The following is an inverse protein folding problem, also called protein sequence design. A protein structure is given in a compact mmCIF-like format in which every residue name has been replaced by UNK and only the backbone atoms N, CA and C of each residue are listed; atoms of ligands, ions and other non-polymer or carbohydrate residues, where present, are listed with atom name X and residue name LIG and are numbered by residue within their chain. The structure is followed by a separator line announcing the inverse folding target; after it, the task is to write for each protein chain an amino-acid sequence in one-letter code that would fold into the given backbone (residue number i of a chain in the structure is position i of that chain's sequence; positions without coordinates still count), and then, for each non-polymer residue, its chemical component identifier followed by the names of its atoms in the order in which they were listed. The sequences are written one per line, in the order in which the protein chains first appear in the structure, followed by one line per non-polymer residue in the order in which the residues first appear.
data_IF_118619264005
#
_entry.id   IF_118619264005
#
_cell.length_a   1.000
_cell.length_b   1.000
_cell.length_c   1.000
_cell.angle_alpha   90.00
_cell.angle_beta   90.00
_cell.angle_gamma   90.00
#
_symmetry.space_group_name_H-M   'P 1'
#
loop_
_entity.id
_entity.type
_entity.pdbx_description
1 polymer ?
#
# COMPACT_ATOMS: atom_id res chain seq x y z
N UNK A 1 -59.24 -52.40 4.33
CA UNK A 1 -60.14 -53.70 5.20
C UNK A 1 -58.12 -54.59 5.52
N UNK A 2 -58.04 -54.53 6.94
CA UNK A 2 -58.67 -54.74 7.85
C UNK A 2 -57.23 -55.48 9.02
N UNK A 3 -57.41 -54.47 10.19
CA UNK A 3 -57.19 -54.57 11.49
C UNK A 3 -56.26 -55.74 11.52
N UNK A 4 -55.38 -55.88 12.58
CA UNK A 4 -55.18 -56.29 14.04
C UNK A 4 -54.45 -55.45 15.10
N UNK A 5 -55.48 -55.18 15.68
CA UNK A 5 -55.05 -54.30 17.11
C UNK A 5 -54.56 -55.48 18.22
N UNK A 6 -54.00 -55.61 19.66
CA UNK A 6 -53.70 -54.35 20.39
C UNK A 6 -52.27 -54.31 21.50
N UNK A 7 -51.86 -53.77 22.47
CA UNK A 7 -52.67 -53.19 23.03
C UNK A 7 -52.01 -52.79 23.98
N UNK A 8 -52.83 -51.44 25.03
CA UNK A 8 -52.15 -50.60 26.08
C UNK A 8 -52.38 -51.05 27.49
N UNK A 9 -51.04 -50.87 28.53
CA UNK A 9 -51.43 -50.18 29.83
C UNK A 9 -49.68 -49.27 30.26
N UNK A 10 -49.92 -48.16 30.70
CA UNK A 10 -49.99 -47.55 31.46
C UNK A 10 -49.44 -47.82 33.07
N UNK A 11 -47.83 -46.99 33.22
CA UNK A 11 -47.69 -45.80 33.94
C UNK A 11 -47.42 -46.31 35.62
N UNK A 12 -46.77 -45.36 36.16
CA UNK A 12 -46.16 -45.46 37.51
C UNK A 12 -44.91 -44.24 38.12
N UNK A 13 -45.19 -43.06 38.13
CA UNK A 13 -44.36 -41.86 38.28
C UNK A 13 -43.83 -42.06 39.99
N UNK A 14 -41.88 -42.14 39.40
CA UNK A 14 -41.75 -41.42 40.77
C UNK A 14 -40.85 -40.22 41.17
N UNK A 15 -40.48 -39.45 42.07
CA UNK A 15 -40.46 -37.91 42.37
C UNK A 15 -38.56 -38.12 43.02
N UNK A 16 -38.58 -36.90 42.82
CA UNK A 16 -37.43 -35.80 42.85
C UNK A 16 -35.68 -36.66 43.58
N UNK A 17 -34.98 -35.41 43.65
CA UNK A 17 -34.95 -34.27 43.76
C UNK A 17 -33.45 -33.10 43.21
N UNK A 18 -33.73 -32.30 42.68
CA UNK A 18 -32.76 -30.97 42.44
C UNK A 18 -31.18 -31.00 43.30
N UNK A 19 -30.32 -30.64 41.94
CA UNK A 19 -29.17 -30.01 42.48
C UNK A 19 -29.20 -28.36 41.98
N UNK A 20 -28.79 -26.93 42.11
CA UNK A 20 -28.82 -25.93 41.81
C UNK A 20 -27.35 -25.78 41.77
N UNK A 21 -26.94 -25.44 40.00
CA UNK A 21 -26.03 -24.71 39.88
C UNK A 21 -26.25 -23.12 39.10
N UNK A 22 -26.48 -22.28 39.86
CA UNK A 22 -26.86 -20.92 39.20
C UNK A 22 -25.74 -20.58 37.98
N UNK A 23 -25.53 -20.58 37.09
CA UNK A 23 -25.00 -19.86 36.00
C UNK A 23 -25.62 -18.71 36.11
N UNK A 24 -25.49 -17.39 36.11
CA UNK A 24 -25.51 -15.91 35.56
C UNK A 24 -25.72 -15.45 34.08
N UNK A 25 -25.82 -16.08 33.41
CA UNK A 25 -26.12 -15.61 32.31
C UNK A 25 -26.35 -14.55 31.95
N UNK A 26 -25.59 -13.11 31.89
CA UNK A 26 -25.94 -12.17 30.99
C UNK A 26 -26.33 -12.19 29.27
N UNK A 27 -27.70 -12.45 28.86
CA UNK A 27 -27.83 -12.44 27.71
C UNK A 27 -27.93 -11.01 27.25
N UNK A 28 -27.39 -10.90 26.37
CA UNK A 28 -26.92 -9.65 25.56
C UNK A 28 -27.86 -10.05 24.43
N UNK A 29 -28.90 -9.70 24.20
CA UNK A 29 -29.65 -9.54 23.11
C UNK A 29 -29.07 -9.76 21.80
N UNK A 30 -28.90 -10.50 20.69
CA UNK A 30 -28.18 -10.63 19.81
C UNK A 30 -29.05 -10.01 18.76
N UNK A 31 -29.97 -9.86 18.64
CA UNK A 31 -31.60 -8.89 18.21
C UNK A 31 -31.02 -7.51 18.25
N UNK A 32 -30.51 -7.29 19.18
CA UNK A 32 -30.46 -5.69 19.35
C UNK A 32 -28.67 -5.54 18.70
N UNK A 33 -27.88 -6.24 18.46
CA UNK A 33 -26.94 -6.46 17.98
C UNK A 33 -27.13 -6.55 16.78
N UNK A 34 -27.55 -7.41 15.77
CA UNK A 34 -28.05 -7.18 14.64
C UNK A 34 -28.71 -5.95 14.09
N UNK A 35 -30.07 -5.60 14.70
CA UNK A 35 -30.79 -4.38 14.63
C UNK A 35 -29.74 -3.25 14.69
N UNK A 36 -28.80 -2.90 15.59
CA UNK A 36 -27.45 -2.30 15.51
C UNK A 36 -26.54 -2.25 13.90
N UNK A 37 -26.15 -3.32 13.68
CA UNK A 37 -25.29 -3.62 12.86
C UNK A 37 -26.08 -3.09 11.43
N UNK A 38 -27.46 -3.61 11.45
CA UNK A 38 -28.36 -3.34 10.07
C UNK A 38 -28.69 -1.81 9.75
N UNK A 39 -29.04 -1.27 10.85
CA UNK A 39 -28.86 -0.09 11.38
C UNK A 39 -27.89 0.97 10.72
N UNK A 40 -26.13 0.69 10.75
CA UNK A 40 -24.82 1.19 10.92
C UNK A 40 -24.60 1.18 9.24
N UNK A 41 -25.00 -0.31 8.71
CA UNK A 41 -24.99 -0.61 7.12
C UNK A 41 -25.93 0.37 6.55
N UNK A 42 -27.39 0.75 7.00
CA UNK A 42 -27.87 1.43 6.36
C UNK A 42 -27.30 2.68 5.95
N UNK A 43 -26.89 3.42 6.78
CA UNK A 43 -25.72 5.06 7.15
C UNK A 43 -25.01 5.13 6.04
N UNK A 44 -23.70 3.98 6.25
CA UNK A 44 -22.96 3.76 5.30
C UNK A 44 -23.54 3.29 3.28
N UNK A 45 -24.36 2.94 3.45
CA UNK A 45 -25.48 2.69 2.06
C UNK A 45 -25.75 4.00 1.18
N UNK A 46 -26.36 4.68 2.28
CA UNK A 46 -26.87 6.32 1.82
C UNK A 46 -25.91 6.64 1.70
N UNK A 47 -24.64 7.11 2.23
CA UNK A 47 -23.83 7.99 1.69
C UNK A 47 -22.81 7.68 0.48
N UNK A 48 -22.99 6.78 0.27
CA UNK A 48 -23.20 5.89 -0.98
C UNK A 48 -23.68 6.23 -1.96
N UNK A 49 -24.77 6.02 -1.78
CA UNK A 49 -25.89 5.98 -2.44
C UNK A 49 -25.97 7.69 -2.51
N UNK A 50 -25.97 8.66 -1.98
CA UNK A 50 -25.77 10.23 -2.41
C UNK A 50 -25.02 10.96 -3.09
N UNK A 51 -24.11 10.19 -3.41
CA UNK A 51 -22.35 10.71 -4.26
C UNK A 51 -21.98 9.90 -5.52
N UNK A 52 -23.17 8.98 -6.08
CA UNK A 52 -22.93 8.19 -7.26
C UNK A 52 -24.19 9.18 -8.59
N UNK A 53 -24.70 10.29 -8.31
CA UNK A 53 -24.99 10.75 -9.59
C UNK A 53 -24.12 11.98 -9.87
N UNK A 54 -23.58 11.86 -10.68
CA UNK A 54 -23.41 12.84 -12.16
C UNK A 54 -22.11 12.55 -12.97
N UNK A 55 -22.23 12.40 -14.02
CA UNK A 55 -21.90 11.67 -15.51
C UNK A 55 -21.05 13.14 -16.19
N UNK A 56 -19.56 12.87 -16.40
CA UNK A 56 -19.16 13.52 -16.82
C UNK A 56 -18.93 14.63 -18.30
N UNK A 57 -18.66 15.69 -17.92
CA UNK A 57 -18.06 16.99 -18.90
C UNK A 57 -16.43 16.95 -18.79
N UNK A 58 -15.47 16.76 -19.41
CA UNK A 58 -14.51 16.74 -20.58
C UNK A 58 -13.61 18.02 -19.57
N UNK A 59 -13.19 18.08 -18.89
CA UNK A 59 -12.16 19.05 -18.15
C UNK A 59 -10.19 18.89 -19.67
N UNK A 60 -10.47 20.04 -20.14
CA UNK A 60 -9.10 19.98 -20.83
C UNK A 60 -8.25 20.55 -20.29
N UNK A 61 -6.63 19.73 -20.29
CA UNK A 61 -5.83 20.12 -19.61
C UNK A 61 -5.38 21.42 -20.13
N UNK A 62 -5.29 22.72 -19.52
CA UNK A 62 -4.27 23.85 -20.19
C UNK A 62 -3.12 23.85 -19.08
N UNK A 63 -2.08 24.41 -19.85
CA UNK A 63 -0.75 24.38 -19.14
C UNK A 63 -0.69 25.64 -18.41
N UNK A 64 -0.13 25.75 -17.03
CA UNK A 64 0.16 26.68 -16.17
C UNK A 64 1.47 26.55 -15.64
N UNK A 65 2.81 26.93 -15.89
CA UNK A 65 4.03 27.01 -15.47
C UNK A 65 4.33 27.96 -14.38
N UNK A 66 3.68 27.54 -12.71
CA UNK A 66 4.33 28.33 -11.77
C UNK A 66 3.76 28.23 -10.56
N UNK A 67 4.34 27.71 -9.42
CA UNK A 67 3.75 27.13 -8.04
C UNK A 67 3.56 25.70 -7.77
N UNK A 68 4.44 24.63 -8.56
CA UNK A 68 4.05 23.63 -8.67
C UNK A 68 5.12 22.63 -7.45
N UNK A 69 4.79 22.90 -5.74
CA UNK A 69 5.56 22.48 -4.84
C UNK A 69 4.18 21.79 -3.93
N UNK A 70 2.94 22.20 -4.85
CA UNK A 70 1.47 22.04 -3.84
C UNK A 70 0.60 21.11 -4.34
N UNK A 71 1.23 19.89 -5.65
CA UNK A 71 0.27 19.26 -6.12
C UNK A 71 -0.50 18.68 -5.32
N UNK A 72 0.19 17.94 -3.83
CA UNK A 72 -0.44 17.24 -3.06
C UNK A 72 -0.98 17.37 -2.12
N UNK A 73 -0.88 19.01 -1.44
CA UNK A 73 -1.88 19.59 -0.47
C UNK A 73 -1.34 18.77 0.67
N UNK A 74 -0.36 18.73 0.99
CA UNK A 74 0.42 19.02 2.48
C UNK A 74 1.11 20.42 2.66
N UNK A 75 0.03 21.60 2.83
CA UNK A 75 0.56 23.08 2.79
C UNK A 75 1.14 22.77 4.21
N UNK A 76 1.64 22.42 5.07
CA UNK A 76 2.35 22.71 6.18
C UNK A 76 3.30 21.81 7.10
N UNK A 77 3.92 21.79 7.69
CA UNK A 77 4.66 20.95 8.89
C UNK A 77 3.73 20.97 10.39
N UNK A 78 2.00 20.71 10.01
CA UNK A 78 1.44 21.24 11.03
C UNK A 78 1.00 19.51 11.07
N UNK A 79 1.22 19.28 12.46
CA UNK A 79 0.91 18.05 13.20
C UNK A 79 -0.50 17.91 12.78
N UNK A 80 -1.06 16.66 12.57
CA UNK A 80 -2.73 16.75 12.77
C UNK A 80 -3.11 16.64 14.46
N UNK A 81 -3.92 17.22 14.81
CA UNK A 81 -4.20 17.84 16.03
C UNK A 81 -5.58 17.09 15.87
N UNK A 82 -5.60 15.95 17.16
CA UNK A 82 -6.68 14.82 17.03
C UNK A 82 -8.39 16.12 17.81
N UNK A 83 -7.54 16.62 18.78
CA UNK A 83 -8.46 17.55 19.22
C UNK A 83 -9.76 18.43 18.41
N UNK A 84 -9.05 19.23 17.54
CA UNK A 84 -9.64 19.52 16.38
C UNK A 84 -11.06 19.26 15.99
N UNK A 85 -10.74 17.43 15.92
CA UNK A 85 -12.07 17.08 15.36
C UNK A 85 -12.81 16.23 16.66
N UNK A 86 -12.47 16.54 17.70
CA UNK A 86 -13.40 16.11 18.94
C UNK A 86 -12.58 14.89 19.34
N UNK A 87 -11.39 14.29 19.22
CA UNK A 87 -10.85 13.08 19.36
C UNK A 87 -10.02 13.44 20.89
N UNK A 88 -9.23 12.23 21.59
CA UNK A 88 -8.03 12.09 22.65
C UNK A 88 -6.95 13.03 22.11
N UNK A 89 -6.52 14.10 23.25
CA UNK A 89 -5.24 14.52 23.02
C UNK A 89 -3.95 13.59 22.74
N UNK A 90 -4.31 12.77 23.33
CA UNK A 90 -3.31 11.21 23.06
C UNK A 90 -3.74 10.17 21.65
N UNK A 91 -4.90 10.58 21.13
CA UNK A 91 -5.28 9.65 19.63
C UNK A 91 -4.26 9.51 19.16
N UNK A 92 -3.73 8.24 18.62
CA UNK A 92 -2.89 7.93 17.33
C UNK A 92 -3.14 6.76 16.85
N UNK A 93 -3.55 7.15 15.35
CA UNK A 93 -4.16 6.09 14.25
C UNK A 93 -3.15 4.73 14.41
N UNK A 94 -1.54 5.16 14.54
CA UNK A 94 -0.74 3.85 14.83
C UNK A 94 -1.00 2.84 15.51
N UNK A 95 -1.76 3.51 16.72
CA UNK A 95 -1.41 2.48 17.76
C UNK A 95 -2.38 1.52 17.90
N UNK A 96 -3.64 1.54 16.31
CA UNK A 96 -4.42 0.26 16.33
C UNK A 96 -3.68 -0.54 15.35
N UNK A 97 -2.74 -0.95 15.25
CA UNK A 97 -1.67 -1.63 14.34
C UNK A 97 -1.20 -2.69 14.43
N UNK A 98 -1.17 -2.96 16.28
CA UNK A 98 -0.51 -3.77 16.78
C UNK A 98 0.42 -5.11 16.06
N UNK A 99 1.12 -5.12 15.49
CA UNK A 99 1.77 -6.01 14.71
C UNK A 99 3.27 -6.72 15.89
N UNK A 100 2.93 -6.80 16.70
CA UNK A 100 3.86 -7.34 18.12
C UNK A 100 3.00 -8.81 18.14
N UNK A 101 1.84 -9.06 18.13
CA UNK A 101 1.40 -10.23 18.55
C UNK A 101 1.19 -11.13 16.69
N UNK A 102 0.93 -10.55 16.02
CA UNK A 102 1.25 -10.63 14.53
C UNK A 102 2.15 -11.67 14.18
N UNK A 103 3.32 -11.05 14.41
CA UNK A 103 4.89 -11.82 14.18
C UNK A 103 5.58 -12.86 15.23
N UNK A 104 4.94 -13.17 16.29
CA UNK A 104 5.45 -13.54 17.17
C UNK A 104 4.76 -14.73 16.67
N UNK A 105 3.74 -14.92 16.26
CA UNK A 105 2.95 -16.18 16.38
C UNK A 105 2.87 -16.96 14.20
N UNK A 106 3.24 -15.79 13.93
CA UNK A 106 3.61 -16.12 12.39
C UNK A 106 5.25 -15.90 11.74
N UNK A 107 5.55 -17.13 12.73
CA UNK A 107 6.83 -17.88 11.70
C UNK A 107 6.38 -18.78 10.55
N UNK A 108 6.11 -18.37 9.81
CA UNK A 108 6.09 -18.76 8.95
C UNK A 108 7.52 -19.53 8.06
N UNK A 109 7.49 -19.82 8.36
CA UNK A 109 8.98 -20.21 7.54
C UNK A 109 9.23 -20.06 5.67
N UNK A 110 10.15 -19.14 5.39
CA UNK A 110 10.07 -19.11 4.13
C UNK A 110 9.89 -19.94 3.25
N UNK A 111 10.51 -21.51 3.61
CA UNK A 111 9.93 -22.66 2.83
C UNK A 111 8.32 -22.52 2.51
N UNK A 112 7.46 -21.90 3.36
CA UNK A 112 6.13 -22.31 2.91
C UNK A 112 5.07 -21.69 2.13
N UNK A 113 5.75 -20.66 2.10
CA UNK A 113 5.19 -19.83 0.70
C UNK A 113 5.10 -20.38 -0.29
N UNK A 114 6.82 -20.61 -0.94
CA UNK A 114 6.51 -21.10 -1.80
C UNK A 114 6.14 -22.71 -2.34
N UNK A 115 5.97 -23.43 -1.26
CA UNK A 115 5.33 -24.89 -1.37
C UNK A 115 3.70 -24.32 -1.09
N UNK A 116 3.50 -23.08 -0.65
CA UNK A 116 1.59 -22.90 -0.98
C UNK A 116 1.56 -22.66 -2.34
N UNK A 117 2.14 -22.00 -3.45
CA UNK A 117 2.18 -21.55 -3.85
C UNK A 117 1.76 -23.06 -5.56
N UNK A 118 2.56 -24.28 -5.07
CA UNK A 118 2.81 -24.94 -5.53
C UNK A 118 1.54 -26.00 -5.30
N UNK A 119 0.83 -25.87 -4.67
CA UNK A 119 -0.05 -26.73 -4.21
C UNK A 119 -1.69 -26.36 -4.94
N UNK A 120 -1.80 -25.35 -5.58
CA UNK A 120 -3.18 -24.92 -6.44
C UNK A 120 -2.95 -25.17 -7.98
N UNK A 121 -2.13 -26.89 -7.87
CA UNK A 121 -2.12 -27.55 -9.27
C UNK A 121 -3.12 -28.63 -9.41
N UNK A 122 -4.54 -27.97 -8.41
CA UNK A 122 -5.61 -28.99 -9.22
C UNK A 122 -6.82 -28.04 -10.12
N UNK A 123 -6.81 -28.54 -11.31
CA UNK A 123 -7.46 -28.81 -12.01
C UNK A 123 -8.38 -27.21 -12.66
N UNK A 124 -7.69 -26.17 -13.65
CA UNK A 124 -7.98 -25.40 -14.56
C UNK A 124 -6.95 -25.57 -15.27
N UNK A 125 -7.07 -26.24 -16.45
CA UNK A 125 -6.27 -26.38 -17.51
C UNK A 125 -5.06 -25.26 -18.02
N UNK A 126 -3.69 -25.80 -18.13
CA UNK A 126 -2.99 -24.66 -18.62
C UNK A 126 -3.14 -23.26 -19.22
N UNK A 127 -3.93 -22.76 -19.24
CA UNK A 127 -4.62 -21.69 -20.06
C UNK A 127 -3.87 -21.06 -20.87
N UNK A 128 -3.16 -21.34 -22.15
CA UNK A 128 -2.43 -20.34 -22.95
C UNK A 128 -2.77 -18.76 -22.85
N UNK A 129 -4.14 -18.51 -22.25
CA UNK A 129 -4.53 -17.52 -22.32
C UNK A 129 -4.18 -16.54 -21.14
N UNK A 130 -3.62 -16.93 -20.46
CA UNK A 130 -2.93 -15.73 -19.03
C UNK A 130 -1.68 -14.91 -18.89
N UNK A 131 -2.22 -13.91 -19.22
CA UNK A 131 -1.12 -12.89 -19.96
C UNK A 131 0.04 -12.30 -18.92
N UNK A 132 -0.48 -12.47 -18.17
CA UNK A 132 -0.02 -12.59 -16.72
C UNK A 132 -0.46 -12.86 -15.59
N UNK A 133 0.23 -13.46 -14.59
CA UNK A 133 -0.89 -14.58 -13.40
C UNK A 133 -0.44 -13.63 -12.22
N UNK A 134 0.09 -14.64 -10.69
CA UNK A 134 -0.23 -14.74 -9.65
C UNK A 134 1.60 -14.24 -9.47
N UNK A 135 2.48 -13.65 -8.61
CA UNK A 135 3.72 -12.81 -8.95
C UNK A 135 4.24 -11.95 -9.25
N UNK A 136 3.53 -10.91 -9.56
CA UNK A 136 3.44 -9.90 -10.38
C UNK A 136 2.61 -8.95 -9.89
N UNK A 137 2.87 -7.43 -9.48
CA UNK A 137 2.22 -5.57 -9.26
C UNK A 137 0.64 -6.13 -10.01
N UNK A 138 0.44 -6.56 -11.09
CA UNK A 138 -0.81 -6.55 -11.52
C UNK A 138 -1.17 -8.20 -12.44
N UNK A 139 -2.24 -8.63 -11.97
CA UNK A 139 -3.19 -9.54 -13.02
C UNK A 139 -3.44 -8.81 -14.47
N UNK A 140 -3.18 -9.45 -15.77
CA UNK A 140 -3.51 -8.95 -16.82
C UNK A 140 -4.04 -10.40 -17.63
N UNK A 141 -5.55 -9.96 -17.60
CA UNK A 141 -6.42 -11.46 -18.51
C UNK A 141 -7.06 -10.43 -19.85
N UNK A 142 -7.18 -11.26 -20.62
CA UNK A 142 -7.87 -11.02 -22.05
C UNK A 142 -8.80 -10.97 -22.14
N UNK A 143 -10.35 -9.97 -22.48
CA UNK A 143 -11.11 -10.11 -22.15
C UNK A 143 -11.62 -10.62 -23.64
N UNK A 144 -12.32 -11.91 -23.06
CA UNK A 144 -13.38 -13.16 -24.13
C UNK A 144 -12.03 -13.01 -25.68
N UNK A 145 -13.02 -13.10 -26.42
CA UNK A 145 -12.11 -12.64 -27.77
C UNK A 145 -11.92 -11.72 -28.46
N UNK A 146 -11.72 -10.87 -27.45
CA UNK A 146 -11.61 -8.90 -27.61
C UNK A 146 -10.36 -8.62 -27.68
N UNK A 147 -9.72 -7.71 -28.30
CA UNK A 147 -8.08 -6.94 -28.06
C UNK A 147 -8.00 -6.28 -26.98
N UNK A 148 -9.07 -6.20 -26.00
CA UNK A 148 -9.39 -5.56 -24.99
C UNK A 148 -8.53 -6.59 -23.18
N UNK A 149 -7.48 -5.65 -22.68
CA UNK A 149 -7.18 -7.06 -21.55
C UNK A 149 -7.74 -5.87 -20.46
N UNK A 150 -7.85 -6.62 -18.97
CA UNK A 150 -8.33 -6.72 -18.35
C UNK A 150 -7.17 -6.66 -16.96
N UNK A 151 -6.66 -5.36 -16.43
CA UNK A 151 -5.58 -5.25 -15.43
C UNK A 151 -6.21 -4.91 -14.24
N UNK A 152 -5.97 -5.83 -13.04
CA UNK A 152 -6.17 -5.42 -12.09
C UNK A 152 -5.23 -5.36 -10.96
N UNK A 153 -5.50 -5.01 -9.65
CA UNK A 153 -4.64 -4.90 -8.85
C UNK A 153 -5.73 -4.96 -7.27
N UNK A 154 -4.84 -5.40 -5.83
CA UNK A 154 -5.46 -5.04 -4.67
C UNK A 154 -4.37 -5.28 -3.52
N UNK A 155 -4.43 -4.21 -2.77
CA UNK A 155 -3.12 -3.87 -1.87
C UNK A 155 -3.90 -3.29 -0.53
N UNK A 156 -3.56 -3.79 0.47
CA UNK A 156 -4.09 -3.18 2.30
C UNK A 156 -3.20 -3.61 2.79
N UNK A 157 -2.83 -2.53 3.78
CA UNK A 157 -1.97 -2.26 4.73
C UNK A 157 -2.57 -1.87 6.34
N UNK A 158 -1.76 -1.79 7.17
CA UNK A 158 -1.96 -0.88 8.61
C UNK A 158 -1.34 -0.16 8.23
N UNK A 159 -2.47 1.07 9.16
CA UNK A 159 -2.01 2.74 9.22
C UNK A 159 -0.37 3.16 9.78
N UNK A 160 -0.15 3.79 8.92
CA UNK A 160 1.30 4.19 9.63
C UNK A 160 1.83 5.49 9.70
N UNK A 161 0.88 6.66 9.89
CA UNK A 161 0.55 7.70 9.88
C UNK A 161 -0.59 8.20 11.04
N UNK A 162 -0.08 9.02 11.66
CA UNK A 162 -1.35 9.44 12.60
C UNK A 162 -2.08 10.47 12.25
N UNK A 163 -2.28 10.74 10.90
CA UNK A 163 -3.19 11.78 10.14
C UNK A 163 -4.21 10.79 9.19
N UNK A 164 -5.62 10.55 9.50
CA UNK A 164 -6.40 10.35 8.87
C UNK A 164 -6.32 10.28 7.72
N UNK A 165 -6.53 11.60 6.81
CA UNK A 165 -6.60 12.04 5.93
C UNK A 165 -5.75 11.47 5.25
N UNK A 166 -4.77 12.03 5.38
CA UNK A 166 -3.52 11.76 5.25
C UNK A 166 -3.09 10.03 4.39
N UNK A 167 -3.18 9.35 5.84
CA UNK A 167 -3.54 8.10 5.40
C UNK A 167 -4.13 7.12 4.21
N UNK A 168 -5.63 8.12 4.14
CA UNK A 168 -5.86 7.50 3.19
C UNK A 168 -5.58 7.86 1.45
N UNK A 169 -5.34 8.96 1.63
CA UNK A 169 -4.26 9.58 0.20
C UNK A 169 -3.17 8.34 -0.05
N UNK A 170 -2.43 8.44 1.33
CA UNK A 170 -1.29 6.99 1.04
C UNK A 170 -1.94 5.61 0.53
N UNK A 171 -2.90 5.67 0.83
CA UNK A 171 -3.64 4.41 0.60
C UNK A 171 -4.09 4.00 -0.80
N UNK A 172 -4.67 5.24 -1.24
CA UNK A 172 -4.95 4.96 -2.56
C UNK A 172 -3.61 5.15 -3.68
N UNK A 173 -2.83 5.89 -3.29
CA UNK A 173 -1.75 6.03 -3.95
C UNK A 173 -1.06 4.45 -4.14
N UNK A 174 -0.64 4.24 -2.89
CA UNK A 174 0.03 2.83 -3.08
C UNK A 174 -1.16 1.74 -4.02
N UNK A 175 -2.20 1.57 -3.68
CA UNK A 175 -3.62 0.89 -5.02
C UNK A 175 -3.03 0.90 -6.12
N UNK A 176 -3.24 2.67 -6.69
CA UNK A 176 -2.53 2.14 -8.06
C UNK A 176 -1.36 2.27 -8.35
N UNK A 177 -0.67 2.47 -7.53
CA UNK A 177 1.16 2.72 -7.63
C UNK A 177 1.64 0.98 -8.25
N UNK A 178 0.71 -0.48 -8.33
CA UNK A 178 1.23 -1.58 -9.37
C UNK A 178 0.31 -1.17 -10.46
N UNK A 179 -0.71 -0.27 -10.78
CA UNK A 179 -1.22 0.01 -12.14
C UNK A 179 0.11 0.51 -12.94
N UNK A 180 0.85 1.48 -12.10
CA UNK A 180 1.41 2.66 -12.45
C UNK A 180 2.76 1.97 -13.05
N UNK A 181 3.12 0.45 -12.23
CA UNK A 181 4.17 0.22 -12.70
C UNK A 181 4.13 -0.81 -13.74
N UNK A 182 2.97 -1.09 -14.71
CA UNK A 182 2.81 -1.69 -15.78
C UNK A 182 2.72 -0.08 -16.76
N UNK A 183 3.33 0.95 -16.27
CA UNK A 183 2.86 1.59 -17.64
C UNK A 183 1.13 2.28 -18.12
N UNK A 184 0.64 1.92 -16.95
CA UNK A 184 -1.17 1.87 -16.93
C UNK A 184 -1.14 3.67 -16.08
N UNK A 185 -1.94 4.54 -16.99
CA UNK A 185 -2.23 5.43 -16.71
C UNK A 185 -3.14 5.74 -16.23
N UNK A 186 -4.32 5.10 -16.71
CA UNK A 186 -5.82 5.38 -16.50
C UNK A 186 -6.08 4.62 -15.88
N UNK A 187 -7.01 4.83 -14.65
CA UNK A 187 -7.57 3.51 -13.85
C UNK A 187 -9.41 4.27 -13.97
N UNK A 188 -10.26 3.25 -14.32
CA UNK A 188 -11.80 2.97 -14.87
C UNK A 188 -12.32 2.90 -13.48
N UNK A 189 -12.16 2.05 -12.19
CA UNK A 189 -12.59 1.85 -11.40
C UNK A 189 -12.03 2.04 -10.27
N UNK A 190 -12.29 1.85 -8.52
CA UNK A 190 -11.51 1.35 -7.85
C UNK A 190 -12.76 0.98 -6.65
N UNK A 191 -12.45 0.17 -5.49
CA UNK A 191 -13.00 -0.09 -4.37
C UNK A 191 -12.30 0.28 -3.20
N UNK A 192 -12.77 0.66 -2.25
CA UNK A 192 -12.26 0.98 -1.17
C UNK A 192 -12.36 -0.42 -0.15
N UNK A 193 -11.13 -0.97 0.60
CA UNK A 193 -11.04 -1.86 1.48
C UNK A 193 -11.01 -1.59 3.11
N UNK A 194 -11.98 -1.44 3.79
CA UNK A 194 -11.96 -0.81 5.27
C UNK A 194 -12.20 -1.59 6.10
N UNK A 195 -11.06 -2.08 7.22
CA UNK A 195 -11.58 -2.97 8.23
C UNK A 195 -11.15 -1.94 9.82
N UNK A 196 -11.99 -1.61 10.62
CA UNK A 196 -12.50 -0.48 10.92
C UNK A 196 -12.33 -1.44 12.14
N UNK A 197 -11.08 -1.00 13.34
CA UNK A 197 -10.36 -1.28 14.50
C UNK A 197 -11.81 -1.64 15.59
N UNK A 198 -12.19 -2.56 15.98
CA UNK A 198 -13.28 -2.95 17.24
C UNK A 198 -12.76 -2.05 18.69
N UNK A 199 -11.59 -1.71 18.87
CA UNK A 199 -11.64 -0.41 20.41
C UNK A 199 -12.06 0.36 19.84
N UNK A 200 -12.41 1.03 18.72
CA UNK A 200 -12.78 2.72 18.63
C UNK A 200 -14.24 2.54 19.32
N UNK A 201 -13.93 3.56 20.06
CA UNK A 201 -14.69 4.61 20.42
C UNK A 201 -16.21 4.86 19.02
N UNK A 202 -17.19 5.10 19.13
CA UNK A 202 -18.11 5.74 18.46
C UNK A 202 -17.91 6.65 17.76
N UNK A 203 -16.83 8.08 18.83
CA UNK A 203 -16.55 9.04 17.89
C UNK A 203 -15.45 8.81 16.96
N UNK A 204 -14.33 8.17 17.59
CA UNK A 204 -12.85 7.77 16.70
C UNK A 204 -13.52 7.39 15.62
N UNK A 205 -14.46 6.54 15.28
CA UNK A 205 -15.03 5.48 14.27
C UNK A 205 -15.81 6.91 13.67
N UNK A 206 -16.48 7.42 13.96
CA UNK A 206 -17.11 8.09 12.77
C UNK A 206 -16.15 9.44 12.61
N UNK A 207 -15.08 10.10 12.85
CA UNK A 207 -14.47 10.96 12.95
C UNK A 207 -12.90 10.35 11.72
N UNK A 208 -12.68 9.15 12.19
CA UNK A 208 -11.03 8.78 11.75
C UNK A 208 -11.79 7.84 10.12
N UNK A 209 -12.49 7.00 10.22
CA UNK A 209 -13.57 6.69 9.26
C UNK A 209 -13.76 7.85 8.13
N UNK A 210 -14.39 9.07 8.47
CA UNK A 210 -14.68 9.94 7.57
C UNK A 210 -13.13 10.44 6.60
N UNK A 211 -12.92 11.03 7.40
CA UNK A 211 -11.16 11.42 6.72
C UNK A 211 -10.32 10.47 6.45
N UNK A 212 -10.49 9.14 6.72
CA UNK A 212 -9.51 8.53 5.64
C UNK A 212 -10.59 7.93 4.52
N UNK A 213 -11.54 7.78 4.09
CA UNK A 213 -12.69 8.12 3.12
C UNK A 213 -12.40 9.73 2.16
N UNK A 214 -12.21 10.64 3.19
CA UNK A 214 -12.22 11.58 1.90
C UNK A 214 -10.93 11.57 1.64
N UNK A 215 -9.69 11.28 2.48
CA UNK A 215 -8.33 11.31 1.74
C UNK A 215 -8.26 10.45 0.61
N UNK A 216 -8.97 9.02 0.51
CA UNK A 216 -8.78 8.19 -0.30
C UNK A 216 -9.87 8.88 -1.79
N UNK A 217 -10.86 9.75 -1.65
CA UNK A 217 -11.35 9.86 -2.44
C UNK A 217 -10.88 11.25 -3.33
N UNK A 218 -10.22 12.20 -3.09
CA UNK A 218 -9.46 12.97 -2.86
C UNK A 218 -7.89 12.92 -3.49
N UNK A 219 -7.21 11.77 -3.42
CA UNK A 219 -6.21 10.91 -3.63
C UNK A 219 -6.94 10.10 -5.49
N UNK A 220 -7.85 9.59 -5.61
CA UNK A 220 -8.10 9.16 -6.40
C UNK A 220 -9.11 9.94 -7.39
N UNK A 221 -9.84 10.98 -6.70
CA UNK A 221 -9.87 11.97 -7.95
C UNK A 221 -8.94 13.24 -9.02
N UNK A 222 -7.54 13.33 -7.90
CA UNK A 222 -6.07 13.46 -8.32
C UNK A 222 -5.64 12.76 -9.49
N UNK A 223 -5.81 11.37 -9.27
CA UNK A 223 -5.71 10.33 -10.43
C UNK A 223 -6.25 9.99 -11.51
N UNK A 224 -7.43 10.87 -11.73
CA UNK A 224 -8.35 10.68 -12.77
C UNK A 224 -9.28 9.72 -12.32
N UNK A 225 -9.60 9.12 -11.60
CA UNK A 225 -10.66 7.91 -11.05
C UNK A 225 -11.52 8.36 -10.18
N UNK A 226 -12.51 6.84 -9.74
CA UNK A 226 -13.60 7.37 -8.88
C UNK A 226 -13.68 6.26 -7.94
N UNK A 227 -14.25 6.25 -6.53
CA UNK A 227 -14.05 4.96 -5.97
C UNK A 227 -15.72 4.65 -6.30
N UNK A 228 -16.62 3.72 -6.86
CA UNK A 228 -17.46 3.03 -7.03
C UNK A 228 -18.23 2.01 -6.10
N UNK A 229 -17.25 1.55 -5.19
CA UNK A 229 -17.69 0.39 -3.65
C UNK A 229 -16.51 0.46 -2.99
N UNK A 230 -17.05 -0.73 -2.28
CA UNK A 230 -16.29 -1.57 -1.57
C UNK A 230 -16.58 -1.58 -0.31
N UNK A 231 -16.06 -2.49 0.38
CA UNK A 231 -16.19 -2.99 1.93
C UNK A 231 -15.77 -2.55 3.25
N UNK A 232 -16.46 -2.38 3.97
CA UNK A 232 -15.95 -2.33 5.56
C UNK A 232 -16.30 -3.15 6.49
N UNK A 233 -15.52 -3.82 7.55
CA UNK A 233 -15.83 -4.76 8.39
C UNK A 233 -15.51 -4.03 9.69
N UNK A 234 -16.05 -4.88 11.02
CA UNK A 234 -15.07 -4.52 12.20
C UNK A 234 -14.24 -5.51 12.05
N UNK A 235 -12.69 -5.18 12.43
CA UNK A 235 -11.32 -6.16 12.45
C UNK A 235 -10.73 -5.26 13.51
N UNK A 236 -10.20 -6.70 14.60
CA UNK A 236 -9.49 -6.51 15.85
C UNK A 236 -8.60 -4.97 15.18
N UNK A 237 -7.79 -4.84 14.54
CA UNK A 237 -7.21 -3.71 14.00
C UNK A 237 -7.16 -3.27 12.59
N UNK A 238 -6.91 -1.84 12.98
CA UNK A 238 -7.46 -0.81 11.42
C UNK A 238 -6.91 -1.49 10.20
N UNK A 239 -7.34 -1.36 9.14
CA UNK A 239 -6.60 -2.02 7.80
C UNK A 239 -7.27 -0.96 6.62
N UNK A 240 -6.61 -0.54 5.95
CA UNK A 240 -7.11 0.12 5.10
C UNK A 240 -6.45 -0.15 3.15
N UNK A 241 -7.48 -0.56 2.59
CA UNK A 241 -6.74 -0.95 1.45
C UNK A 241 -7.78 -0.53 -0.09
N UNK A 242 -7.64 -1.49 -1.10
CA UNK A 242 -8.44 -1.25 -2.06
C UNK A 242 -8.39 -2.25 -3.61
N UNK A 243 -9.11 -1.73 -3.88
CA UNK A 243 -8.37 -2.62 -5.75
C UNK A 243 -8.39 -1.13 -6.60
N UNK A 244 -7.42 -1.33 -7.96
CA UNK A 244 -7.65 -0.81 -8.80
C UNK A 244 -7.58 -1.46 -10.35
N UNK A 245 -8.55 -0.79 -11.31
CA UNK A 245 -9.26 -1.61 -12.38
C UNK A 245 -8.85 -0.81 -13.65
N UNK A 246 -8.33 -1.37 -14.35
CA UNK A 246 -8.71 -0.96 -15.50
C UNK A 246 -8.50 -1.69 -16.88
N UNK A 247 -9.91 -1.26 -18.04
CA UNK A 247 -9.90 -2.31 -19.40
C UNK A 247 -9.05 -1.61 -20.45
N UNK A 248 -8.25 -2.39 -20.55
CA UNK A 248 -7.02 -1.18 -21.90
C UNK A 248 -6.82 -2.25 -22.92
N UNK A 249 -5.69 -1.13 -23.69
CA UNK A 249 -5.27 -1.92 -25.34
C UNK A 249 -3.86 -2.51 -24.77
N UNK A 250 -3.43 -3.42 -24.94
CA UNK A 250 -2.16 -3.99 -25.18
C UNK A 250 -1.01 -2.64 -25.29
N UNK A 251 -1.23 -1.57 -26.07
CA UNK A 251 0.21 -0.96 -26.63
C UNK A 251 -0.41 -0.14 -25.18
N UNK A 252 -0.83 0.08 -24.42
CA UNK A 252 -1.47 0.97 -22.99
C UNK A 252 -0.68 0.21 -21.88
N UNK A 253 0.37 -0.91 -21.58
CA UNK A 253 0.64 -2.07 -21.03
C UNK A 253 2.39 -2.11 -21.50
N UNK A 254 3.08 -2.08 -20.68
CA UNK A 254 4.44 -1.92 -20.62
C UNK A 254 4.79 -3.21 -19.67
N UNK A 255 5.00 -4.17 -20.24
CA UNK A 255 5.84 -5.59 -20.10
C UNK A 255 6.68 -5.89 -19.47
N UNK A 256 6.90 -6.18 -18.08
CA UNK A 256 7.80 -5.93 -16.83
C UNK A 256 9.25 -6.49 -17.52
N UNK A 257 9.27 -7.59 -18.48
CA UNK A 257 10.18 -8.77 -19.01
C UNK A 257 11.08 -8.08 -20.12
N UNK A 258 11.04 -6.84 -20.40
CA UNK A 258 11.85 -6.88 -21.32
C UNK A 258 13.41 -6.36 -21.38
N UNK A 259 14.00 -6.30 -20.30
CA UNK A 259 15.28 -6.24 -19.82
C UNK A 259 16.16 -6.71 -20.83
N UNK A 260 17.28 -5.73 -20.95
CA UNK A 260 18.82 -6.27 -21.86
C UNK A 260 19.78 -5.41 -21.50
N UNK A 261 21.21 -6.64 -21.59
CA UNK A 261 22.07 -6.23 -20.67
C UNK A 261 22.53 -4.50 -21.66
N UNK A 262 23.00 -4.01 -20.54
CA UNK A 262 23.48 -2.70 -21.17
C UNK A 262 21.85 -1.37 -19.90
N UNK A 263 21.21 -1.80 -19.95
CA UNK A 263 20.07 -0.94 -19.70
C UNK A 263 20.27 -0.47 -17.69
N UNK A 264 19.56 0.45 -17.85
CA UNK A 264 19.99 0.96 -16.46
C UNK A 264 18.31 0.93 -15.59
N UNK A 265 18.60 0.92 -14.06
CA UNK A 265 18.02 1.22 -13.30
C UNK A 265 17.65 2.07 -12.79
N UNK A 266 16.19 3.11 -12.58
CA UNK A 266 15.97 3.88 -12.26
C UNK A 266 14.74 3.81 -11.52
N UNK A 267 15.19 4.53 -10.88
CA UNK A 267 14.25 4.73 -9.12
C UNK A 267 13.56 6.00 -8.82
N UNK A 268 12.47 6.19 -8.75
CA UNK A 268 11.37 7.49 -8.61
C UNK A 268 10.77 8.20 -7.34
N UNK A 269 11.62 7.05 -6.33
CA UNK A 269 11.03 8.24 -5.20
C UNK A 269 12.40 7.40 -4.22
N UNK A 270 12.84 8.26 -3.10
CA UNK A 270 13.79 7.82 -2.28
C UNK A 270 13.81 6.75 -1.23
N UNK A 271 14.60 6.02 -0.73
CA UNK A 271 13.85 4.86 0.03
C UNK A 271 13.90 5.51 1.80
N UNK A 272 13.70 4.64 2.65
CA UNK A 272 13.78 5.05 4.23
C UNK A 272 12.46 5.39 4.94
N UNK A 273 11.14 4.70 4.53
CA UNK A 273 10.33 5.45 4.84
C UNK A 273 9.41 4.70 5.91
N UNK A 274 10.11 3.44 6.43
CA UNK A 274 9.81 2.46 7.33
C UNK A 274 10.58 3.00 8.38
N UNK A 275 11.99 4.03 7.77
CA UNK A 275 13.00 4.28 9.29
C UNK A 275 12.16 5.40 9.19
N UNK A 276 11.63 6.81 8.59
CA UNK A 276 11.54 7.58 9.12
C UNK A 276 10.42 7.32 10.06
N UNK A 277 9.11 6.73 9.62
CA UNK A 277 7.92 6.75 10.28
C UNK A 277 8.15 5.70 11.86
N UNK A 278 9.23 4.82 12.10
CA UNK A 278 9.24 4.68 12.94
C UNK A 278 10.28 5.62 13.91
N UNK A 279 11.40 6.16 13.42
CA UNK A 279 11.85 6.91 14.44
C UNK A 279 10.58 8.13 14.53
N UNK A 280 9.88 8.57 13.83
CA UNK A 280 9.25 9.74 14.61
C UNK A 280 8.42 9.20 15.43
N UNK A 281 7.67 7.71 15.32
CA UNK A 281 6.88 6.99 16.80
C UNK A 281 7.76 6.74 18.02
N UNK A 282 8.89 6.90 17.63
CA UNK A 282 9.86 6.63 19.01
C UNK A 282 10.23 7.93 19.70
N UNK A 283 10.00 8.98 19.02
CA UNK A 283 10.16 10.41 19.62
C UNK A 283 9.27 10.34 20.92
N UNK A 284 8.34 9.30 20.95
CA UNK A 284 7.39 9.59 22.20
C UNK A 284 7.38 7.94 22.97
N UNK A 285 8.52 7.36 23.27
CA UNK A 285 9.27 6.27 23.55
C UNK A 285 10.19 6.68 24.34
N UNK A 286 10.51 7.11 25.45
CA UNK A 286 11.90 7.56 26.06
C UNK A 286 12.65 6.37 25.95
N UNK A 287 12.92 4.83 25.48
CA UNK A 287 13.80 4.12 25.55
C UNK A 287 14.34 3.95 24.21
N UNK A 288 13.55 4.13 23.51
CA UNK A 288 14.26 4.15 21.71
C UNK A 288 14.01 5.64 21.59
N UNK A 289 13.52 6.95 21.79
CA UNK A 289 14.17 7.96 21.61
C UNK A 289 15.79 8.04 21.97
N UNK A 290 16.23 7.47 23.26
CA UNK A 290 17.75 7.85 23.89
C UNK A 290 18.77 7.30 22.86
N UNK A 291 18.53 6.39 21.90
CA UNK A 291 19.16 5.99 20.72
C UNK A 291 19.56 6.75 19.18
N UNK A 292 17.74 7.62 19.26
CA UNK A 292 17.69 8.30 18.09
C UNK A 292 18.66 10.05 18.07
N UNK A 293 18.33 10.15 19.57
CA UNK A 293 19.11 11.31 20.02
C UNK A 293 20.70 11.54 19.98
N UNK A 294 21.35 10.55 19.62
CA UNK A 294 22.97 10.48 19.50
C UNK A 294 22.96 10.55 17.93
N UNK A 295 22.45 10.68 17.15
CA UNK A 295 22.36 10.73 16.52
C UNK A 295 21.85 12.00 15.38
N UNK A 296 20.64 12.07 15.48
CA UNK A 296 19.75 13.38 14.77
C UNK A 296 18.85 14.08 15.87
N UNK A 297 18.28 15.40 15.41
CA UNK A 297 17.29 16.17 15.81
C UNK A 297 16.16 15.40 16.47
N UNK A 298 15.49 15.94 16.59
CA UNK A 298 14.29 15.89 16.71
C UNK A 298 13.44 16.76 15.44
N UNK A 299 14.13 17.46 15.49
CA UNK A 299 13.50 18.52 14.03
C UNK A 299 13.73 17.78 12.36
N UNK A 300 15.37 16.81 12.72
CA UNK A 300 15.76 16.40 11.38
C UNK A 300 14.43 14.80 11.65
N UNK A 301 14.06 14.39 12.46
CA UNK A 301 13.10 13.11 12.57
C UNK A 301 11.75 13.78 12.19
N UNK A 302 11.28 14.79 12.78
CA UNK A 302 10.20 15.46 12.10
C UNK A 302 10.03 15.98 10.20
N UNK A 303 11.20 16.29 10.31
CA UNK A 303 11.02 16.57 8.64
C UNK A 303 11.27 15.35 7.89
N UNK A 304 12.38 14.66 8.25
CA UNK A 304 12.18 12.83 7.44
C UNK A 304 10.41 12.19 7.51
N UNK A 305 10.23 12.37 8.37
CA UNK A 305 8.38 11.80 8.76
C UNK A 305 7.74 12.33 7.67
N UNK A 306 7.75 14.29 7.48
CA UNK A 306 7.04 14.72 6.51
C UNK A 306 7.72 14.67 5.22
N UNK A 307 8.71 14.09 4.47
CA UNK A 307 8.90 13.60 3.81
C UNK A 307 8.45 12.48 3.10
N UNK A 308 8.53 11.45 4.09
CA UNK A 308 7.76 10.04 3.66
C UNK A 308 6.46 10.34 3.61
N UNK A 309 5.70 11.05 4.03
CA UNK A 309 4.16 11.15 3.81
C UNK A 309 4.39 12.25 3.05
N UNK A 310 4.57 12.91 2.34
CA UNK A 310 4.88 13.22 0.79
C UNK A 310 5.16 12.53 -0.28
N UNK A 311 5.99 11.83 -0.04
CA UNK A 311 6.21 10.73 -1.25
C UNK A 311 5.32 9.46 -1.62
N UNK A 312 4.74 9.39 0.05
CA UNK A 312 4.01 7.88 -0.07
C UNK A 312 2.87 8.24 -0.64
N UNK A 313 1.98 9.64 -0.52
CA UNK A 313 1.03 10.09 -1.19
C UNK A 313 0.88 10.82 -2.86
N UNK A 314 2.42 10.77 -2.88
CA UNK A 314 2.39 11.19 -4.57
C UNK A 314 2.09 10.09 -5.08
N UNK A 315 1.49 9.87 -6.39
CA UNK A 315 1.23 9.22 -7.28
C UNK A 315 2.38 8.44 -8.37
N UNK A 316 2.56 7.11 -8.62
CA UNK A 316 3.42 7.20 -9.70
C UNK A 316 3.26 7.27 -11.17
N UNK A 317 2.10 8.01 -11.45
CA UNK A 317 1.13 8.50 -12.66
C UNK A 317 2.28 9.13 -13.81
N UNK A 318 2.71 10.14 -13.50
CA UNK A 318 3.76 10.61 -14.26
C UNK A 318 4.83 10.06 -14.47
N UNK A 319 5.18 9.37 -13.48
CA UNK A 319 6.46 7.92 -13.88
C UNK A 319 6.11 7.19 -14.79
N UNK A 320 4.77 6.33 -14.96
CA UNK A 320 4.05 5.62 -15.71
C UNK A 320 3.99 5.89 -17.07
N UNK A 321 3.43 7.61 -17.26
CA UNK A 321 3.23 7.96 -18.82
C UNK A 321 4.74 8.88 -19.18
N UNK A 322 6.14 8.93 -18.38
CA UNK A 322 7.18 8.57 -18.77
C UNK A 322 7.97 7.58 -19.34
N UNK A 323 7.09 6.53 -18.70
CA UNK A 323 7.67 4.68 -19.54
C UNK A 323 7.36 4.55 -20.68
N UNK A 324 6.34 5.02 -20.71
CA UNK A 324 6.22 4.87 -22.53
C UNK A 324 6.43 5.91 -23.42
N UNK A 325 6.89 7.23 -23.03
CA UNK A 325 7.81 8.10 -23.96
C UNK A 325 9.42 7.45 -24.22
N UNK A 326 10.07 7.25 -22.94
CA UNK A 326 11.01 7.18 -22.73
C UNK A 326 11.46 5.37 -23.32
N UNK A 327 10.36 4.74 -23.82
CA UNK A 327 10.31 3.27 -24.31
C UNK A 327 11.48 2.52 -23.21
N UNK A 328 10.70 2.46 -21.72
CA UNK A 328 11.13 1.67 -20.59
C UNK A 328 11.12 -0.21 -21.08
N UNK A 329 11.59 -0.72 -20.90
CA UNK A 329 11.88 -2.11 -21.05
C UNK A 329 11.24 -3.25 -20.10
N UNK A 330 10.29 -2.03 -18.72
CA UNK A 330 9.80 -2.67 -17.81
C UNK A 330 9.84 -2.00 -16.43
N UNK A 331 8.98 -2.14 -15.13
CA UNK A 331 9.26 -1.98 -14.18
C UNK A 331 8.29 -2.70 -13.02
N UNK A 332 8.91 -2.47 -11.68
CA UNK A 332 8.07 -2.65 -10.46
C UNK A 332 8.07 -1.25 -9.86
N UNK A 333 7.20 -1.33 -8.81
CA UNK A 333 7.23 -0.15 -7.66
C UNK A 333 8.22 -1.10 -6.34
N UNK A 334 8.13 -0.38 -5.70
CA UNK A 334 9.31 -0.45 -4.19
C UNK A 334 8.31 -0.15 -3.16
N UNK A 335 7.91 -1.67 -2.86
CA UNK A 335 7.12 -1.56 -1.46
C UNK A 335 7.25 -2.43 -0.42
N UNK A 336 6.40 -3.43 -0.24
CA UNK A 336 6.88 -4.33 1.09
C UNK A 336 7.93 -5.08 1.67
N UNK A 337 8.68 -5.15 0.32
CA UNK A 337 9.94 -6.11 0.13
C UNK A 337 11.01 -5.41 0.42
N UNK A 338 11.05 -4.18 0.07
CA UNK A 338 11.90 -3.01 -0.08
C UNK A 338 12.55 -3.23 -1.42
N UNK A 339 13.41 -2.57 -1.69
CA UNK A 339 14.55 -2.40 -3.11
C UNK A 339 14.75 -3.50 -3.72
N UNK A 340 15.93 -4.47 -2.81
CA UNK A 340 16.38 -5.78 -3.43
C UNK A 340 15.30 -6.74 -3.64
N UNK A 341 13.97 -6.64 -3.07
CA UNK A 341 13.26 -7.91 -2.49
C UNK A 341 12.29 -7.68 -4.07
N UNK A 342 12.03 -6.53 -4.12
CA UNK A 342 11.45 -6.09 -5.74
C UNK A 342 12.25 -5.98 -6.82
N UNK A 343 13.48 -5.75 -7.25
CA UNK A 343 14.04 -6.19 -7.87
C UNK A 343 14.59 -7.58 -8.14
N UNK A 344 14.47 -8.64 -7.22
CA UNK A 344 14.59 -9.99 -7.35
C UNK A 344 13.66 -10.13 -8.11
N UNK A 345 12.27 -9.94 -7.79
CA UNK A 345 10.92 -10.28 -8.58
C UNK A 345 11.05 -10.21 -9.80
N UNK A 346 11.38 -8.79 -9.89
CA UNK A 346 11.64 -7.54 -11.39
C UNK A 346 12.85 -8.85 -12.03
N UNK A 347 13.93 -9.00 -11.16
CA UNK A 347 14.82 -9.81 -12.22
C UNK A 347 14.40 -11.07 -13.14
N UNK A 348 14.09 -12.11 -11.86
CA UNK A 348 13.31 -13.02 -12.23
C UNK A 348 12.34 -13.27 -13.12
N UNK A 349 11.69 -12.63 -13.49
CA UNK A 349 10.55 -12.57 -14.48
C UNK A 349 10.94 -12.16 -15.86
N UNK A 350 12.12 -11.97 -16.41
CA UNK A 350 13.17 -11.54 -17.70
C UNK A 350 12.88 -12.68 -18.50
N UNK A 351 12.91 -11.88 -19.56
CA UNK A 351 12.78 -13.04 -20.85
C UNK A 351 14.53 -13.57 -20.97
N UNK A 352 15.17 -12.22 -21.05
CA UNK A 352 16.66 -12.23 -21.48
C UNK A 352 17.76 -12.63 -20.26
N UNK A 353 18.78 -13.15 -20.42
CA UNK A 353 19.11 -13.86 -19.29
C UNK A 353 20.48 -12.60 -18.89
N UNK A 354 19.13 -11.69 -17.80
CA UNK A 354 20.15 -10.80 -16.73
C UNK A 354 19.82 -10.50 -16.05
N UNK A 355 20.65 -9.94 -14.93
CA UNK A 355 20.63 -9.83 -13.73
C UNK A 355 20.85 -8.06 -13.31
N UNK A 356 20.26 -7.71 -12.44
CA UNK A 356 20.70 -6.14 -11.98
C UNK A 356 21.50 -6.09 -10.64
N UNK A 357 21.98 -4.88 -10.91
CA UNK A 357 23.10 -4.28 -9.77
C UNK A 357 22.80 -3.48 -9.63
N UNK A 358 22.25 -3.53 -7.93
CA UNK A 358 22.27 -1.75 -7.52
C UNK A 358 23.84 -1.22 -7.05
N UNK A 359 23.85 -0.17 -7.30
CA UNK A 359 25.48 0.73 -6.80
C UNK A 359 24.89 1.86 -6.06
N UNK A 360 23.83 2.78 -6.22
CA UNK A 360 23.49 3.66 -5.79
C UNK A 360 22.34 3.68 -4.95
N UNK A 361 22.12 4.02 -3.25
CA UNK A 361 20.85 3.96 -2.72
C UNK A 361 20.10 5.72 -2.27
N UNK A 362 18.96 6.19 -3.17
CA UNK A 362 18.44 7.16 -2.65
C UNK A 362 17.98 7.08 -1.65
N UNK A 363 18.73 8.30 -0.39
CA UNK A 363 18.09 7.76 1.09
C UNK A 363 17.43 8.96 1.58
N UNK A 364 16.01 9.69 1.87
CA UNK A 364 15.53 10.45 3.29
C UNK A 364 16.52 11.05 3.41
N UNK A 365 16.88 11.87 3.84
CA UNK A 365 18.41 12.83 4.71
C UNK A 365 17.83 12.20 6.00
N UNK A 366 19.27 11.94 6.60
CA UNK A 366 19.56 11.44 8.04
C UNK A 366 19.28 9.83 8.05
N UNK A 367 18.24 9.31 7.07
CA UNK A 367 17.71 7.90 7.57
C UNK A 367 18.46 6.65 7.51
N UNK A 368 19.68 6.91 7.05
CA UNK A 368 20.96 5.79 6.54
C UNK A 368 21.61 6.16 7.89
N UNK A 369 21.62 7.16 9.09
CA UNK A 369 22.25 7.05 9.67
C UNK A 369 21.36 6.69 11.00
N UNK A 370 20.23 6.87 11.07
CA UNK A 370 19.49 6.71 12.10
C UNK A 370 19.03 5.33 11.92
N UNK A 371 19.02 4.45 10.97
CA UNK A 371 19.27 3.07 10.63
C UNK A 371 20.34 2.12 10.93
N UNK A 372 21.79 2.31 10.91
CA UNK A 372 22.41 2.54 11.39
C UNK A 372 22.87 2.23 12.98
N UNK A 373 22.06 3.42 13.62
CA UNK A 373 22.80 3.24 14.80
C UNK A 373 21.38 2.97 15.63
N UNK A 374 20.54 2.15 15.29
CA UNK A 374 19.35 0.57 15.15
C UNK A 374 20.05 -0.65 15.10
N UNK A 375 21.15 -0.58 14.47
CA UNK A 375 21.80 -1.61 14.12
C UNK A 375 21.53 -2.70 13.01
N UNK A 376 20.84 -1.68 12.14
CA UNK A 376 20.74 -1.99 11.14
C UNK A 376 19.18 -3.22 11.13
N UNK A 377 18.48 -2.56 12.17
CA UNK A 377 17.21 -3.68 12.31
C UNK A 377 16.07 -3.32 11.21
N UNK A 378 16.21 -2.18 10.59
CA UNK A 378 15.60 -1.95 9.20
C UNK A 378 15.82 -2.74 7.88
N UNK A 379 17.40 -2.86 8.24
CA UNK A 379 17.85 -3.45 6.43
C UNK A 379 17.80 -2.36 5.16
N UNK A 380 18.07 -1.47 5.77
CA UNK A 380 17.92 0.04 4.94
C UNK A 380 19.08 0.00 4.14
N UNK A 381 20.09 -0.16 4.41
CA UNK A 381 21.31 -0.44 3.64
C UNK A 381 21.60 -1.76 2.44
N UNK A 382 21.21 -2.82 3.18
CA UNK A 382 20.99 -4.14 2.57
C UNK A 382 19.70 -3.93 1.55
N UNK A 383 18.72 -3.13 1.48
CA UNK A 383 18.13 -3.14 0.78
C UNK A 383 16.84 -4.11 0.49
N UNK A 384 16.80 -4.44 1.74
CA UNK A 384 15.28 -5.13 2.61
C UNK A 384 14.66 -4.24 3.50
N UNK A 385 14.92 -3.01 4.01
CA UNK A 385 13.90 -2.10 4.67
C UNK A 385 12.61 -2.30 3.53
N UNK A 386 11.44 -2.10 4.38
CA UNK A 386 10.14 -2.18 4.08
C UNK A 386 9.53 -0.57 3.33
N UNK A 387 9.22 -0.58 2.38
CA UNK A 387 8.61 0.69 1.91
C UNK A 387 6.85 0.64 1.51
N UNK A 388 6.53 1.71 1.72
CA UNK A 388 4.90 1.97 1.69
C UNK A 388 4.86 2.84 0.41
N UNK A 389 3.96 2.69 -0.51
CA UNK A 389 3.92 3.38 -1.69
C UNK A 389 4.97 4.01 -2.68
N UNK A 390 6.05 3.50 -2.09
CA UNK A 390 7.22 3.54 -2.53
C UNK A 390 7.20 3.88 -4.19
N UNK A 391 8.41 4.35 -4.95
CA UNK A 391 8.74 4.72 -6.64
C UNK A 391 8.68 3.72 -7.27
N UNK A 392 8.56 4.11 -8.39
CA UNK A 392 8.45 2.97 -9.47
C UNK A 392 10.38 2.75 -9.74
N UNK A 393 10.82 1.65 -9.79
CA UNK A 393 12.33 1.02 -9.97
C UNK A 393 12.16 0.30 -11.83
N UNK A 394 12.18 1.35 -12.51
CA UNK A 394 12.31 1.25 -13.60
C UNK A 394 13.32 0.60 -14.66
N UNK A 395 13.21 -0.26 -15.80
CA UNK A 395 14.49 -1.04 -16.93
C UNK A 395 14.25 -0.03 -17.97
N UNK A 396 15.40 1.33 -18.36
CA UNK A 396 15.80 1.50 -19.45
C UNK A 396 16.84 1.49 -20.06
N UNK A 397 17.09 2.12 -21.35
CA UNK A 397 18.60 2.14 -22.10
C UNK A 397 19.13 3.39 -21.45
N UNK A 398 20.42 3.63 -20.94
CA UNK A 398 21.01 4.68 -20.48
C UNK A 398 20.65 6.10 -20.80
N UNK A 399 20.58 6.33 -22.05
CA UNK A 399 20.48 7.44 -22.87
C UNK A 399 19.04 8.17 -22.85
N UNK A 400 17.98 7.10 -22.73
CA UNK A 400 16.63 7.48 -22.36
C UNK A 400 16.22 7.89 -20.75
N UNK A 401 17.09 6.73 -19.81
CA UNK A 401 17.33 7.50 -18.67
C UNK A 401 17.22 8.60 -17.79
N UNK A 402 18.62 9.15 -18.62
CA UNK A 402 19.19 10.75 -18.58
C UNK A 402 17.92 11.45 -18.72
N UNK A 403 17.33 11.26 -20.43
CA UNK A 403 16.19 12.34 -20.40
C UNK A 403 14.90 11.76 -19.59
N UNK A 404 14.55 11.02 -19.09
CA UNK A 404 13.63 10.77 -18.30
C UNK A 404 13.91 11.40 -16.64
N UNK A 405 14.77 11.23 -16.33
CA UNK A 405 15.07 11.57 -14.90
C UNK A 405 14.87 13.20 -14.92
N UNK A 406 15.72 13.78 -15.90
CA UNK A 406 15.71 15.64 -16.49
C UNK A 406 14.03 15.97 -16.35
N UNK A 407 13.54 14.84 -17.26
CA UNK A 407 11.87 15.57 -17.61
C UNK A 407 11.06 14.85 -16.14
N UNK A 408 11.01 14.18 -15.16
CA UNK A 408 10.59 14.01 -14.38
C UNK A 408 10.71 15.00 -13.26
N UNK A 409 12.02 15.35 -12.83
CA UNK A 409 12.46 16.35 -11.91
C UNK A 409 11.83 17.64 -12.31
N UNK A 410 11.42 17.67 -13.75
CA UNK A 410 10.66 19.18 -14.11
C UNK A 410 9.44 18.97 -13.97
N UNK A 411 8.66 18.11 -14.08
CA UNK A 411 7.30 17.57 -13.78
C UNK A 411 7.17 17.66 -12.26
N UNK A 412 7.78 16.87 -11.59
CA UNK A 412 7.69 16.51 -9.90
C UNK A 412 7.87 17.53 -8.90
N UNK A 413 9.08 18.41 -9.72
CA UNK A 413 10.29 18.80 -8.67
C UNK A 413 10.88 18.22 -7.80
N UNK A 414 10.45 16.59 -8.01
CA UNK A 414 12.06 15.52 -7.44
C UNK A 414 12.69 14.96 -8.33
N UNK A 415 13.87 14.57 -8.10
CA UNK A 415 14.95 14.08 -9.08
C UNK A 415 14.45 12.60 -9.15
N UNK A 416 14.56 11.82 -9.99
CA UNK A 416 14.66 10.35 -10.01
C UNK A 416 16.26 9.97 -10.30
N UNK A 417 16.32 8.57 -9.79
CA UNK A 417 17.84 8.01 -9.90
C UNK A 417 18.33 7.11 -10.83
N UNK A 418 19.73 6.91 -11.18
CA UNK A 418 19.71 5.86 -12.05
C UNK A 418 20.44 5.58 -10.58
N UNK A 419 20.13 4.46 -10.16
CA UNK A 419 20.99 3.51 -9.11
C UNK A 419 21.06 2.55 -9.41
N UNK A 420 21.25 1.63 -10.31
CA UNK A 420 21.78 0.64 -11.02
C UNK A 420 22.11 0.37 -12.34
N UNK A 421 22.69 -1.10 -12.50
CA UNK A 421 22.61 -1.33 -14.35
C UNK A 421 21.86 -2.71 -14.45
N UNK A 422 21.88 -2.97 -15.93
CA UNK A 422 21.37 -4.35 -16.09
C UNK A 422 22.73 -5.25 -16.57
N UNK A 423 23.32 -6.19 -16.25
CA UNK A 423 24.15 -7.28 -16.90
C UNK A 423 24.06 -8.50 -16.97
N UNK A 424 24.41 -9.13 -17.97
CA UNK A 424 24.65 -10.48 -18.38
C UNK A 424 24.42 -11.49 -17.18
N UNK A 425 23.22 -12.30 -16.67
CA UNK A 425 23.63 -12.94 -15.50
C UNK A 425 22.28 -13.85 -15.76
N UNK A 426 22.04 -14.53 -14.51
CA UNK A 426 20.56 -15.78 -14.10
C UNK A 426 19.45 -15.12 -13.51
N UNK A 427 18.86 -13.98 -14.07
CA UNK A 427 17.38 -13.92 -13.55
C UNK A 427 17.80 -12.97 -11.95
N UNK A 428 18.92 -12.41 -11.38
CA UNK A 428 18.84 -12.28 -9.90
C UNK A 428 19.03 -10.81 -9.93
N UNK A 429 18.74 -10.15 -8.70
CA UNK A 429 19.33 -8.97 -8.48
C UNK A 429 19.80 -9.00 -7.21
N UNK A 430 21.27 -7.97 -7.31
CA UNK A 430 22.18 -7.90 -6.04
C UNK A 430 22.20 -6.30 -5.62
N UNK A 431 22.38 -5.50 -4.64
CA UNK A 431 23.01 -4.49 -4.41
C UNK A 431 24.59 -4.71 -4.02
N UNK A 432 25.53 -3.97 -4.77
CA UNK A 432 27.34 -4.22 -4.13
C UNK A 432 27.50 -3.88 -2.78
N UNK A 433 28.40 -4.82 -1.98
CA UNK A 433 28.90 -4.25 -1.08
C UNK A 433 29.07 -3.39 -0.11
N UNK A 434 29.00 -2.29 -0.82
CA UNK A 434 29.56 -0.56 -0.79
C UNK A 434 28.84 0.19 -1.45
N UNK A 435 27.08 -0.09 -1.31
CA UNK A 435 26.52 0.53 -2.21
C UNK A 435 27.14 2.51 -1.89
N UNK A 436 26.54 3.28 -2.95
CA UNK A 436 26.75 4.72 -2.86
C UNK A 436 25.38 5.30 -1.57
N UNK A 437 25.70 6.07 -1.07
CA UNK A 437 24.37 6.66 -0.15
C UNK A 437 23.46 8.06 -0.98
N UNK A 438 22.90 8.03 -1.54
CA UNK A 438 22.64 9.37 -2.20
C UNK A 438 21.44 9.92 -1.02
N UNK A 439 22.24 10.93 -0.66
CA UNK A 439 21.07 11.68 0.90
C UNK A 439 20.21 12.93 0.23
N UNK A 440 18.83 12.31 0.28
CA UNK A 440 18.05 12.99 -0.31
C UNK A 440 16.71 14.25 0.83
N UNK A 441 16.72 15.18 0.81
CA UNK A 441 17.71 16.52 -0.33
C UNK A 441 19.35 16.13 -0.13
N UNK A 442 19.93 16.65 -1.11
CA UNK A 442 21.46 16.32 -0.49
C UNK A 442 21.82 17.85 0.22
N UNK A 443 20.91 18.77 0.50
CA UNK A 443 20.98 20.20 1.27
C UNK A 443 19.62 20.10 1.26
N UNK A 444 19.66 21.23 2.90
CA UNK A 444 18.77 21.44 3.31
C UNK A 444 18.61 22.72 2.93
N UNK A 445 17.40 23.40 3.15
CA UNK A 445 16.82 24.79 2.83
C UNK A 445 15.68 25.04 3.98
N UNK A 446 16.12 26.19 4.38
CA UNK A 446 14.57 26.66 5.31
C UNK A 446 13.38 26.65 5.13
N UNK A 447 12.51 26.35 5.62
CA UNK A 447 11.18 26.13 5.11
C UNK A 447 10.59 25.52 3.76
N UNK A 448 11.45 24.68 3.50
CA UNK A 448 10.99 23.75 2.49
C UNK A 448 10.98 21.85 2.97
N UNK A 449 10.46 21.28 2.56
CA UNK A 449 10.11 20.05 2.42
C UNK A 449 11.30 19.52 1.53
N UNK A 450 11.26 19.55 0.32
CA UNK A 450 12.95 19.19 -0.49
C UNK A 450 13.78 19.92 -0.88
#
# INVERSE_FOLDING_TARGET
MGKAKSEKKETVKTDKPKSDIKKDANIIDENKKESIIEEKISVVEEIIKKNVLHTPTAVKCGDSIGNRGLLYGINSLDQFDPTVYGLSPKFCLTDFTDLKELLEGLQIDNESEAKIEDDQSNTISEDKDKLMGIGLDCCVTKIRDSDLLLVQTTDFFYPLVDDPYLMGKITCANVLSDLYALGVTICDNMLMLLGICSAFSETERKTVVKLIIKGFRDQAKLAGTRINGGQTIVNPWMTIGGTATTVCKPTEIINPNQAVVGDVLVLTKPLGVQVAVNAYRWLYNPERSARLKLVVTEDDVRLAYYRACDMMARLNRPAARLMHKYNAHGATDVTGFGILGHANNLANIQANPVSFVIHNLPIINKMSVVSKACGNAFGLLTGTSSETSGGLLIIMQREQATLFCKEFEKIEGCPAWIVGVVEKGDRTARIIEKPRIITVPAKEVSGKLW
#
